data_IF_284765016585
#
_entry.id   IF_284765016585
#
_cell.length_a   1.000
_cell.length_b   1.000
_cell.length_c   1.000
_cell.angle_alpha   90.00
_cell.angle_beta   90.00
_cell.angle_gamma   90.00
#
_symmetry.space_group_name_H-M   'P 1'
#
loop_
_entity.id
_entity.type
_entity.pdbx_description
1 polymer ?
#
# COMPACT_ATOMS: atom_id res chain seq x y z
N UNK A 1 17.05 62.02 -12.87
CA UNK A 1 16.98 61.41 -13.00
C UNK A 1 17.03 60.61 -12.46
N UNK A 2 15.94 60.80 -11.54
CA UNK A 2 15.91 59.34 -9.74
C UNK A 2 14.52 58.97 -9.53
N UNK A 3 13.68 59.56 -10.58
CA UNK A 3 12.28 59.26 -10.11
C UNK A 3 11.92 58.39 -10.81
N UNK A 4 12.17 57.99 -11.79
CA UNK A 4 12.12 57.36 -13.20
C UNK A 4 12.37 55.52 -12.62
N UNK A 5 13.89 55.15 -11.96
CA UNK A 5 14.11 53.80 -11.54
C UNK A 5 12.97 53.44 -10.21
N UNK A 6 12.39 54.44 -9.41
CA UNK A 6 11.61 54.11 -8.75
C UNK A 6 10.57 53.43 -8.86
N UNK A 7 9.96 53.59 -10.07
CA UNK A 7 8.56 53.15 -10.61
C UNK A 7 8.67 52.37 -12.00
N UNK A 8 10.05 51.82 -11.83
CA UNK A 8 10.36 50.45 -13.02
C UNK A 8 10.20 49.38 -11.87
N UNK A 9 11.18 49.78 -10.62
CA UNK A 9 11.13 48.59 -9.57
C UNK A 9 9.59 48.61 -8.94
N UNK A 10 9.12 48.77 -8.84
CA UNK A 10 7.58 48.83 -8.29
C UNK A 10 6.98 48.16 -9.41
N UNK A 11 6.72 48.25 -10.85
CA UNK A 11 6.01 47.63 -11.39
C UNK A 11 7.01 46.10 -11.70
N UNK A 12 8.26 45.61 -11.30
CA UNK A 12 8.64 44.32 -11.54
C UNK A 12 7.98 43.61 -10.53
N UNK A 13 7.85 44.11 -9.17
CA UNK A 13 6.67 43.04 -8.55
C UNK A 13 6.18 42.72 -8.48
N UNK A 14 4.64 43.30 -9.35
CA UNK A 14 3.54 43.31 -10.03
C UNK A 14 3.82 41.76 -10.97
N UNK A 15 4.75 41.67 -11.65
CA UNK A 15 4.50 40.65 -12.44
C UNK A 15 5.54 39.47 -12.14
N UNK A 16 4.59 38.52 -11.34
CA UNK A 16 4.88 37.22 -11.44
C UNK A 16 5.69 36.78 -9.93
N UNK A 17 4.77 36.82 -9.13
CA UNK A 17 4.64 35.32 -8.23
C UNK A 17 3.25 34.49 -9.12
N UNK A 18 3.36 34.23 -9.78
CA UNK A 18 3.00 32.98 -11.03
C UNK A 18 4.40 31.78 -10.12
N UNK A 19 4.19 31.84 -9.32
CA UNK A 19 4.30 30.05 -8.47
C UNK A 19 3.55 29.27 -9.01
N UNK A 20 4.22 28.92 -10.47
CA UNK A 20 4.05 27.41 -11.17
C UNK A 20 3.94 26.73 -9.94
N UNK A 21 2.85 26.32 -8.66
CA UNK A 21 2.35 25.25 -8.57
C UNK A 21 2.73 24.25 -9.63
N UNK A 22 3.53 23.36 -9.75
CA UNK A 22 4.47 22.66 -10.50
C UNK A 22 2.53 21.32 -10.83
N UNK A 23 2.03 21.23 -11.29
CA UNK A 23 1.35 20.21 -11.60
C UNK A 23 1.72 19.13 -11.63
N UNK A 24 2.62 18.73 -10.71
CA UNK A 24 3.13 17.28 -10.82
C UNK A 24 2.05 16.47 -10.79
N UNK A 25 2.01 16.10 -12.07
CA UNK A 25 1.18 14.57 -12.10
C UNK A 25 2.16 13.62 -11.80
N UNK A 26 2.39 13.77 -10.44
CA UNK A 26 3.22 12.90 -9.68
C UNK A 26 2.60 11.52 -10.32
N UNK A 27 4.03 10.40 -10.21
CA UNK A 27 3.71 9.01 -10.32
C UNK A 27 3.13 8.53 -9.14
N UNK A 28 2.14 7.94 -9.19
CA UNK A 28 1.50 7.22 -7.89
C UNK A 28 2.59 6.17 -7.05
N UNK A 29 3.42 6.73 -6.31
CA UNK A 29 4.24 5.62 -5.65
C UNK A 29 3.50 4.07 -5.29
N UNK A 30 4.41 3.35 -5.11
CA UNK A 30 4.07 1.95 -4.98
C UNK A 30 3.58 1.52 -3.65
N UNK A 31 2.58 1.00 -3.48
CA UNK A 31 2.12 0.76 -1.84
C UNK A 31 3.29 0.24 -1.30
N UNK A 32 3.11 0.26 0.19
CA UNK A 32 3.95 -0.52 1.29
C UNK A 32 3.12 -1.44 2.05
N UNK A 33 3.35 -2.48 2.13
CA UNK A 33 2.98 -3.96 3.35
C UNK A 33 3.89 -4.13 4.60
N UNK A 34 3.57 -4.39 5.60
CA UNK A 34 4.47 -4.13 6.65
C UNK A 34 3.51 -4.87 8.05
N UNK A 35 4.32 -6.06 8.58
CA UNK A 35 6.00 -6.30 8.57
C UNK A 35 6.19 -7.12 7.24
N UNK A 36 7.30 -7.09 6.60
CA UNK A 36 7.60 -8.17 5.75
C UNK A 36 7.37 -9.53 5.87
N UNK A 37 7.58 -9.36 7.09
CA UNK A 37 7.44 -11.11 7.46
C UNK A 37 6.82 -11.79 8.73
N UNK A 38 5.96 -12.15 8.37
CA UNK A 38 4.66 -12.64 9.59
C UNK A 38 4.09 -14.33 10.15
N UNK A 39 3.48 -14.35 11.19
CA UNK A 39 3.54 -15.67 11.54
C UNK A 39 1.22 -15.66 10.83
N UNK A 40 0.31 -16.74 10.30
CA UNK A 40 -0.36 -17.39 10.05
C UNK A 40 -1.61 -16.61 12.11
N UNK A 41 -2.10 -15.86 11.53
CA UNK A 41 -3.11 -14.92 12.72
C UNK A 41 -2.13 -14.04 13.12
N UNK A 42 -1.42 -13.31 12.83
CA UNK A 42 -1.27 -12.09 12.68
C UNK A 42 -1.45 -10.83 11.45
N UNK A 43 -1.12 -9.31 11.97
CA UNK A 43 -1.87 -8.25 11.16
C UNK A 43 -0.45 -7.68 10.27
N UNK A 44 -1.00 -7.54 9.11
CA UNK A 44 -0.19 -6.90 7.85
C UNK A 44 -0.86 -5.43 7.14
N UNK A 45 -0.04 -4.31 7.65
CA UNK A 45 -1.02 -3.44 7.26
C UNK A 45 -0.40 -3.28 5.65
N UNK A 46 -1.25 -2.81 4.82
CA UNK A 46 -1.08 -2.01 3.64
C UNK A 46 -1.10 -0.89 3.22
N UNK A 47 -0.93 0.13 3.16
CA UNK A 47 -0.79 1.96 2.61
C UNK A 47 -0.02 2.08 1.18
N UNK A 48 -0.82 3.21 0.98
CA UNK A 48 -0.95 3.58 -0.48
C UNK A 48 -1.66 4.81 -0.07
N UNK A 49 -0.70 6.10 -1.16
CA UNK A 49 -1.17 7.42 -1.40
C UNK A 49 -1.93 7.93 -2.75
N UNK A 50 -2.01 6.79 -3.30
CA UNK A 50 -3.11 6.70 -4.18
C UNK A 50 -4.09 5.78 -4.16
N UNK A 51 -5.41 5.68 -4.46
CA UNK A 51 -6.45 5.08 -4.02
C UNK A 51 -7.41 4.99 -5.40
N UNK A 52 -7.55 4.26 -6.21
CA UNK A 52 -8.66 3.78 -6.90
C UNK A 52 -9.64 3.02 -6.26
N UNK A 53 -10.99 3.31 -6.38
CA UNK A 53 -12.23 3.08 -5.17
C UNK A 53 -12.47 1.37 -5.34
N UNK A 54 -11.34 0.52 -5.23
CA UNK A 54 -11.61 -1.13 -4.82
C UNK A 54 -10.50 -1.55 -4.15
N UNK A 55 -10.55 -1.99 -3.57
CA UNK A 55 -9.85 -2.93 -1.98
C UNK A 55 -8.50 -3.68 -3.27
N UNK A 56 -7.12 -3.69 -2.51
CA UNK A 56 -6.25 -4.58 -3.49
C UNK A 56 -6.47 -6.24 -3.40
N UNK A 57 -6.15 -6.14 -4.86
CA UNK A 57 -6.08 -7.90 -4.83
C UNK A 57 -5.11 -8.68 -4.32
N UNK A 58 -4.91 -9.78 -3.38
CA UNK A 58 -3.90 -10.70 -3.16
C UNK A 58 -3.61 -12.05 -4.17
N UNK A 59 -2.14 -11.11 -4.72
CA UNK A 59 -1.58 -12.27 -5.38
C UNK A 59 -0.14 -12.81 -4.65
N UNK A 60 -0.16 -14.10 -5.73
CA UNK A 60 1.70 -14.44 -5.43
C UNK A 60 2.56 -13.55 -5.87
N UNK A 61 3.85 -13.70 -5.30
CA UNK A 61 4.88 -13.29 -5.78
C UNK A 61 5.95 -14.22 -6.37
N UNK A 62 5.49 -14.29 -8.01
CA UNK A 62 5.90 -15.09 -8.92
C UNK A 62 5.67 -16.21 -8.69
N UNK A 63 6.90 -17.27 -8.57
CA UNK A 63 6.30 -18.77 -8.49
C UNK A 63 6.38 -19.01 -7.06
N UNK A 64 6.52 -18.31 -5.98
CA UNK A 64 5.68 -18.39 -4.78
C UNK A 64 5.14 -19.25 -4.20
N UNK A 65 4.62 -19.56 -3.30
CA UNK A 65 3.14 -20.33 -2.78
C UNK A 65 2.76 -19.24 -2.58
N UNK A 66 1.12 -18.65 -2.82
CA UNK A 66 0.54 -18.11 -2.79
C UNK A 66 0.48 -16.94 -1.57
N UNK A 67 -0.09 -18.02 0.00
CA UNK A 67 -0.41 -17.74 1.12
C UNK A 67 -1.93 -17.00 0.86
N UNK A 68 -2.14 -16.37 1.93
CA UNK A 68 -3.51 -16.00 1.99
C UNK A 68 -3.65 -14.67 3.34
N UNK A 69 -4.91 -13.81 3.12
CA UNK A 69 -5.20 -13.34 3.90
C UNK A 69 -6.25 -12.54 3.97
N UNK A 70 -7.37 -12.22 5.12
CA UNK A 70 -8.17 -11.66 5.07
C UNK A 70 -8.32 -10.23 5.12
N UNK A 71 -9.13 -9.97 5.14
CA UNK A 71 -9.48 -8.31 5.37
C UNK A 71 -10.06 -7.85 6.58
N UNK A 72 -9.58 -7.02 7.27
CA UNK A 72 -9.80 -6.51 8.86
C UNK A 72 -10.60 -5.32 9.14
N UNK A 73 -9.74 -4.47 8.46
CA UNK A 73 -10.10 -3.04 8.13
C UNK A 73 -9.41 -2.39 6.74
N UNK A 74 -10.38 -1.43 6.42
CA UNK A 74 -10.30 -0.29 5.18
C UNK A 74 -10.01 0.95 5.37
N UNK A 75 -10.04 1.83 4.62
CA UNK A 75 -10.31 3.28 4.57
C UNK A 75 -12.09 3.98 4.90
N UNK A 76 -12.44 4.27 6.08
CA UNK A 76 -13.68 5.02 5.69
C UNK A 76 -14.11 6.26 4.12
N UNK A 77 -13.20 6.35 3.68
CA UNK A 77 -13.85 6.71 2.10
C UNK A 77 -14.13 5.60 1.05
N UNK A 78 -14.83 5.86 1.15
CA UNK A 78 -15.88 5.30 -0.14
C UNK A 78 -15.85 6.31 -0.75
N UNK A 79 -15.62 7.03 -2.11
CA UNK A 79 -15.66 7.61 -3.14
C UNK A 79 -14.60 8.54 -3.97
N UNK A 80 -14.22 8.12 -4.96
CA UNK A 80 -13.38 8.88 -5.55
C UNK A 80 -12.88 10.12 -5.42
N UNK A 81 -11.76 10.72 -4.89
CA UNK A 81 -10.75 11.52 -5.27
C UNK A 81 -10.38 11.09 -6.28
N UNK A 82 -10.30 12.10 -7.91
CA UNK A 82 -9.28 11.40 -8.64
C UNK A 82 -8.13 11.25 -8.28
N UNK A 83 -7.38 10.75 -9.83
CA UNK A 83 -5.87 10.53 -9.58
C UNK A 83 -5.38 11.43 -9.16
N UNK A 84 -5.64 12.34 -8.62
CA UNK A 84 -4.34 13.65 -7.78
C UNK A 84 -4.53 12.71 -6.80
N UNK A 85 -2.50 12.89 -6.48
CA UNK A 85 -2.01 12.39 -4.93
C UNK A 85 -3.10 13.57 -4.13
N UNK A 86 -3.19 13.09 -3.06
CA UNK A 86 -4.04 13.51 -1.94
C UNK A 86 -3.15 13.72 -0.97
N UNK A 87 -2.98 14.40 0.32
CA UNK A 87 -1.91 14.40 1.67
C UNK A 87 -2.60 13.40 1.90
N UNK A 88 -3.28 12.47 1.97
CA UNK A 88 -3.68 11.14 2.63
C UNK A 88 -3.53 10.12 2.57
N UNK A 89 -2.79 9.42 3.56
CA UNK A 89 -2.38 7.82 3.29
C UNK A 89 -3.49 6.92 3.72
N UNK A 90 -3.99 6.02 2.53
CA UNK A 90 -4.52 5.34 2.53
C UNK A 90 -4.32 4.17 3.33
N UNK A 91 -5.27 3.48 4.53
CA UNK A 91 -4.54 2.44 5.59
C UNK A 91 -5.23 0.86 5.28
N UNK A 92 -4.85 -0.05 4.73
CA UNK A 92 -5.90 -1.44 4.86
C UNK A 92 -5.02 -2.11 6.17
N UNK A 93 -6.05 -3.08 6.83
CA UNK A 93 -5.50 -4.07 7.30
C UNK A 93 -5.99 -5.34 7.51
N UNK A 94 -5.07 -6.45 6.97
CA UNK A 94 -5.35 -7.82 6.63
C UNK A 94 -4.93 -8.80 8.12
N UNK A 95 -5.67 -9.72 7.44
CA UNK A 95 -4.93 -11.01 9.19
C UNK A 95 -4.49 -12.22 8.04
N UNK A 96 -3.19 -12.61 8.14
CA UNK A 96 -2.37 -13.30 7.70
C UNK A 96 -3.28 -14.72 8.27
N UNK A 97 -3.80 -15.67 6.76
CA UNK A 97 -4.26 -17.08 7.27
C UNK A 97 -4.09 -18.28 6.43
N UNK A 98 -2.67 -18.27 5.47
CA UNK A 98 -2.28 -19.27 5.19
C UNK A 98 -0.73 -18.92 4.82
N UNK A 99 0.17 -19.72 5.16
CA UNK A 99 1.70 -19.89 4.96
C UNK A 99 2.20 -19.36 3.22
N UNK A 100 2.56 -18.01 2.93
CA UNK A 100 3.22 -18.49 1.76
C UNK A 100 3.67 -17.17 1.11
N UNK A 101 3.49 -16.50 0.16
CA UNK A 101 4.15 -15.23 -0.10
C UNK A 101 3.18 -14.59 -0.77
N UNK A 102 2.84 -13.40 -0.20
CA UNK A 102 1.67 -12.61 -1.10
C UNK A 102 1.97 -10.93 -1.62
N UNK A 103 1.55 -10.62 -2.25
CA UNK A 103 1.57 -9.21 -2.75
C UNK A 103 0.25 -8.43 -2.63
N UNK A 104 -0.05 -7.18 -2.57
CA UNK A 104 -1.28 -6.67 -2.63
C UNK A 104 -1.09 -5.55 -4.22
N UNK A 105 -2.03 -5.84 -5.10
CA UNK A 105 -1.58 -5.51 -6.22
C UNK A 105 -3.76 -4.68 -6.22
N UNK A 106 -2.82 -3.33 -6.71
CA UNK A 106 -4.27 -2.20 -6.74
C UNK A 106 -4.84 -2.23 -8.12
N UNK A 107 -4.20 -2.60 -8.89
CA UNK A 107 -5.03 -3.00 -10.12
C UNK A 107 -4.73 -1.37 -11.11
N UNK A 108 -4.70 -1.28 -12.53
CA UNK A 108 -4.61 0.25 -13.00
C UNK A 108 -5.88 0.89 -12.45
N UNK A 109 -5.48 2.18 -12.38
CA UNK A 109 -6.34 2.93 -11.98
C UNK A 109 -7.34 3.68 -12.84
N UNK A 110 -8.21 2.74 -13.10
CA UNK A 110 -9.52 2.81 -14.38
C UNK A 110 -8.77 2.27 -15.88
N UNK A 111 -10.23 2.08 -16.37
CA UNK A 111 -9.57 1.42 -17.96
C UNK A 111 -9.29 2.53 -18.89
N UNK A 112 -8.91 4.08 -18.67
CA UNK A 112 -8.62 4.87 -19.53
C UNK A 112 -7.21 5.37 -19.93
N UNK A 113 -6.45 4.67 -18.41
CA UNK A 113 -4.73 5.18 -19.39
C UNK A 113 -4.06 3.68 -19.97
N UNK A 114 -3.54 4.22 -21.26
CA UNK A 114 -2.73 2.92 -22.08
C UNK A 114 -1.37 2.82 -21.47
N UNK A 115 -0.70 4.17 -20.22
CA UNK A 115 0.52 3.45 -19.97
C UNK A 115 0.02 2.70 -18.37
N UNK A 116 -1.12 2.13 -17.71
CA UNK A 116 -1.61 1.60 -16.79
C UNK A 116 -0.35 1.34 -15.81
N UNK A 117 -0.37 1.86 -14.55
CA UNK A 117 0.37 1.67 -13.43
C UNK A 117 0.01 0.47 -12.42
N UNK A 118 0.85 -0.19 -12.47
CA UNK A 118 0.33 -1.39 -11.89
C UNK A 118 1.00 -0.94 -10.51
N UNK A 119 0.20 -0.59 -9.50
CA UNK A 119 0.52 -0.46 -8.41
C UNK A 119 0.75 -1.82 -7.54
N UNK A 120 1.87 -2.37 -7.21
CA UNK A 120 1.64 -3.76 -6.29
C UNK A 120 3.10 -3.66 -5.23
N UNK A 121 2.61 -4.11 -3.94
CA UNK A 121 3.64 -4.13 -3.30
C UNK A 121 4.58 -4.52 -2.77
N UNK A 122 5.59 -4.36 -2.14
CA UNK A 122 6.43 -5.21 -1.62
C UNK A 122 5.83 -6.94 -1.22
N UNK A 123 6.69 -7.72 -1.10
CA UNK A 123 6.50 -8.96 -0.38
C UNK A 123 6.10 -9.10 0.97
N UNK A 124 5.35 -9.57 1.28
CA UNK A 124 5.02 -10.12 2.76
C UNK A 124 5.23 -11.93 2.89
N UNK A 125 6.16 -12.30 3.28
CA UNK A 125 5.83 -13.83 3.75
C UNK A 125 5.29 -14.24 5.50
N UNK A 126 4.35 -14.88 4.83
CA UNK A 126 3.96 -15.57 6.35
C UNK A 126 4.71 -17.21 6.12
N UNK A 127 4.57 -16.85 7.24
CA UNK A 127 4.95 -18.47 8.15
C UNK A 127 4.25 -19.28 8.20
N UNK A 128 4.04 -20.50 9.23
CA UNK A 128 3.06 -20.95 9.55
C UNK A 128 3.24 -20.78 11.26
N UNK A 129 2.48 -20.29 11.47
CA UNK A 129 2.34 -20.83 13.15
C UNK A 129 2.96 -22.04 13.67
N UNK A 130 3.74 -22.17 15.20
CA UNK A 130 4.10 -23.73 15.57
C UNK A 130 2.34 -24.29 15.50
N UNK A 131 2.52 -25.41 14.69
CA UNK A 131 1.16 -26.12 14.68
C UNK A 131 0.63 -26.26 16.12
N UNK A 132 -0.50 -25.45 16.78
CA UNK A 132 -0.77 -25.64 17.96
C UNK A 132 -1.39 -27.32 18.51
N UNK A 133 -1.56 -27.82 16.76
CA UNK A 133 -2.29 -29.61 17.26
C UNK A 133 -1.10 -29.97 17.28
N UNK A 134 0.91 -29.45 17.16
CA UNK A 134 1.46 -30.57 17.98
C UNK A 134 2.05 -30.39 19.12
N UNK A 135 1.50 -29.43 19.84
CA UNK A 135 1.63 -29.09 20.96
C UNK A 135 0.00 -29.18 21.82
N UNK A 136 -1.16 -29.46 21.00
CA UNK A 136 -1.94 -30.59 21.57
C UNK A 136 -1.59 -32.26 21.50
N UNK A 137 -0.92 -32.32 20.70
CA UNK A 137 -1.01 -34.14 20.46
C UNK A 137 0.39 -34.05 21.42
N UNK A 138 1.19 -33.67 21.72
CA UNK A 138 2.23 -33.72 22.83
C UNK A 138 1.44 -33.52 24.15
N UNK A 139 0.59 -32.95 24.52
CA UNK A 139 -0.31 -32.60 25.48
C UNK A 139 -1.25 -33.69 25.86
N UNK A 140 -1.63 -34.23 24.68
CA UNK A 140 -2.70 -35.60 24.87
C UNK A 140 -1.88 -36.55 25.54
N UNK A 141 -0.15 -36.61 25.15
CA UNK A 141 0.30 -37.87 25.25
C UNK A 141 0.70 -38.73 23.37
N UNK A 142 0.58 -38.43 22.66
CA UNK A 142 0.66 -38.47 21.28
C UNK A 142 2.11 -38.30 20.62
N UNK A 143 3.23 -38.60 21.10
CA UNK A 143 4.47 -38.79 20.52
C UNK A 143 5.40 -39.30 21.72
N UNK A 144 4.93 -40.07 22.39
CA UNK A 144 6.25 -40.93 23.25
C UNK A 144 6.20 -42.38 22.65
N UNK A 145 7.46 -42.39 21.88
CA UNK A 145 7.82 -43.24 21.30
C UNK A 145 8.01 -44.87 22.63
N UNK A 146 6.85 -45.94 22.31
CA UNK A 146 6.98 -46.92 23.74
C UNK A 146 8.47 -47.61 23.10
N UNK A 147 9.59 -47.37 23.90
CA UNK A 147 10.38 -48.47 24.23
C UNK A 147 9.83 -49.57 24.75
#
# INVERSE_FOLDING_TARGET
>A
MKKIFAILLSVLFLGSVFGVASTMAGECPNPTASPETVKVGDLITVTSDCYSSADPSIIADGNKPKGDAELVSRPATSFSKGLEPVDETYTWVYRATAPGTIKFDFGPPSSAEPNGYTAVSNPVTITSNSLPMLNFMKILGFGNESA
#
